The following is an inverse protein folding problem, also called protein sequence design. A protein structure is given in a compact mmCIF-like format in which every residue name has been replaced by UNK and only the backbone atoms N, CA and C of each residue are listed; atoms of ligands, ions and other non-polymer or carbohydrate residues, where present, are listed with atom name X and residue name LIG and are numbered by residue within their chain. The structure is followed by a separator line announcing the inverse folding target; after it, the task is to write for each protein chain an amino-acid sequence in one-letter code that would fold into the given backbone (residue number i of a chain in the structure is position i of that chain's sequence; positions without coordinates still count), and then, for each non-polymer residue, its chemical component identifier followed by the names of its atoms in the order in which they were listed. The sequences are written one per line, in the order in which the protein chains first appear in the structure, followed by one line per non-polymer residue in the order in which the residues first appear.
data_IF_743859514189
#
_entry.id   IF_743859514189
#
_cell.length_a   1.000
_cell.length_b   1.000
_cell.length_c   1.000
_cell.angle_alpha   90.00
_cell.angle_beta   90.00
_cell.angle_gamma   90.00
#
_symmetry.space_group_name_H-M   'P 1'
#
loop_
_entity.id
_entity.type
_entity.pdbx_description
1 polymer ?
#
# COMPACT_ATOMS: atom_id res chain seq x y z
N UNK A 1 -10.76 7.21 -12.86
CA UNK A 1 -11.21 6.24 -12.15
C UNK A 1 -12.44 6.72 -10.70
N UNK A 2 -12.91 6.28 -10.79
CA UNK A 2 -14.29 6.84 -9.77
C UNK A 2 -14.08 6.56 -8.33
N UNK A 3 -13.94 7.37 -7.66
CA UNK A 3 -13.54 7.47 -6.02
C UNK A 3 -14.46 6.69 -5.42
N UNK A 4 -13.57 5.80 -4.86
CA UNK A 4 -13.70 4.69 -3.92
C UNK A 4 -13.48 4.81 -1.97
N UNK A 5 -13.76 4.64 -0.90
CA UNK A 5 -14.01 4.98 0.31
C UNK A 5 -14.56 3.29 1.03
N UNK A 6 -13.53 3.12 1.87
CA UNK A 6 -13.52 2.42 3.38
C UNK A 6 -13.57 3.10 4.76
N UNK A 7 -14.30 3.10 5.84
CA UNK A 7 -13.97 3.60 6.82
C UNK A 7 -14.10 2.62 8.10
N UNK A 8 -13.03 3.20 9.20
CA UNK A 8 -12.65 2.28 10.36
C UNK A 8 -13.67 3.27 11.38
N UNK A 9 -14.33 2.20 11.73
CA UNK A 9 -15.51 2.44 13.12
C UNK A 9 -14.39 2.37 14.30
N UNK A 10 -14.66 3.65 14.79
CA UNK A 10 -13.27 3.99 16.46
C UNK A 10 -14.01 2.54 17.24
N UNK A 11 -15.39 3.40 17.32
CA UNK A 11 -16.31 2.49 18.80
C UNK A 11 -16.27 0.88 18.24
N UNK A 12 -16.52 0.77 17.75
CA UNK A 12 -16.81 -1.40 17.49
C UNK A 12 -15.59 -1.82 16.81
N UNK A 13 -14.17 -0.78 16.21
CA UNK A 13 -13.54 -1.52 15.98
C UNK A 13 -13.66 -2.48 15.07
N UNK A 14 -14.29 -1.70 13.55
CA UNK A 14 -14.80 -2.35 12.20
C UNK A 14 -14.67 -1.76 11.27
N UNK A 15 -13.89 -2.87 10.13
CA UNK A 15 -13.76 -1.91 8.68
C UNK A 15 -15.24 -1.97 8.09
N UNK A 16 -15.46 -0.65 7.52
CA UNK A 16 -16.86 -0.44 6.97
C UNK A 16 -16.31 -0.29 5.36
N UNK A 17 -17.02 -1.11 4.59
CA UNK A 17 -16.92 -0.95 3.13
C UNK A 17 -18.04 -0.65 2.14
N UNK A 18 -19.41 -0.86 2.86
CA UNK A 18 -20.48 -0.38 2.41
C UNK A 18 -21.59 -0.42 3.45
N UNK A 19 -22.32 -1.54 3.86
CA UNK A 19 -23.05 -1.81 4.26
C UNK A 19 -23.18 -2.51 5.37
N UNK A 20 -22.05 -2.58 6.00
CA UNK A 20 -21.50 -3.46 7.23
C UNK A 20 -22.61 -2.88 8.63
N UNK A 21 -23.02 -1.33 8.15
CA UNK A 21 -23.07 -0.57 9.38
C UNK A 21 -24.36 0.01 9.28
N UNK A 22 -25.41 0.21 9.90
CA UNK A 22 -26.87 1.00 9.96
C UNK A 22 -26.44 1.99 10.25
N UNK A 23 -27.12 2.85 9.29
CA UNK A 23 -27.51 4.37 10.64
C UNK A 23 -28.36 5.44 9.43
N UNK A 24 -28.57 6.56 9.66
CA UNK A 24 -29.52 7.68 9.21
C UNK A 24 -28.16 8.75 9.49
N UNK A 25 -28.34 10.08 8.22
CA UNK A 25 -27.81 10.68 7.99
C UNK A 25 -28.46 11.69 6.90
N UNK A 26 -28.50 12.82 7.94
CA UNK A 26 -29.23 14.10 7.16
C UNK A 26 -28.27 15.15 7.53
N UNK A 27 -28.30 16.16 6.28
CA UNK A 27 -27.60 17.16 6.09
C UNK A 27 -28.59 18.30 5.42
N UNK A 28 -28.79 19.70 5.97
CA UNK A 28 -29.73 20.46 5.48
C UNK A 28 -29.06 21.34 4.25
N UNK A 29 -27.94 21.12 3.77
CA UNK A 29 -26.62 21.38 2.69
C UNK A 29 -26.66 20.70 1.36
N UNK A 30 -26.33 21.38 0.74
CA UNK A 30 -26.03 20.94 -0.93
C UNK A 30 -25.18 19.74 -0.70
N UNK A 31 -25.10 18.39 -1.86
CA UNK A 31 -24.28 17.58 -1.53
C UNK A 31 -22.74 17.63 -1.29
N UNK A 32 -22.69 18.78 -2.33
CA UNK A 32 -20.49 18.68 -1.93
C UNK A 32 -20.61 19.23 -0.72
N UNK A 33 -21.44 19.98 -0.21
CA UNK A 33 -20.99 20.70 1.24
C UNK A 33 -21.45 19.75 2.28
N UNK A 34 -22.02 18.73 2.05
CA UNK A 34 -22.61 17.73 3.39
C UNK A 34 -21.76 16.91 3.04
N UNK A 35 -20.59 16.17 1.80
CA UNK A 35 -19.79 15.42 1.62
C UNK A 35 -18.71 15.77 2.34
N UNK A 36 -18.11 17.41 1.85
CA UNK A 36 -16.54 17.40 2.20
C UNK A 36 -17.13 18.14 4.23
N UNK A 37 -18.23 18.27 4.89
CA UNK A 37 -18.43 17.95 6.06
C UNK A 37 -18.52 16.50 6.61
N UNK A 38 -18.72 15.64 6.03
CA UNK A 38 -18.29 13.77 6.32
C UNK A 38 -17.03 13.53 6.34
N UNK A 39 -16.14 14.33 5.38
CA UNK A 39 -15.07 13.79 4.84
C UNK A 39 -14.05 14.36 6.27
N UNK A 40 -14.04 15.88 6.23
CA UNK A 40 -13.28 16.50 7.06
C UNK A 40 -14.06 16.76 8.63
N UNK A 41 -14.74 16.70 9.18
CA UNK A 41 -15.24 16.95 10.31
C UNK A 41 -15.01 15.62 11.27
N UNK A 42 -14.24 15.76 12.25
CA UNK A 42 -14.20 14.78 13.36
C UNK A 42 -14.67 14.23 14.43
N UNK A 43 -15.99 14.79 14.14
CA UNK A 43 -17.08 14.69 15.10
C UNK A 43 -17.55 12.98 14.58
N UNK A 44 -17.35 12.50 13.80
CA UNK A 44 -17.93 10.99 13.58
C UNK A 44 -16.67 10.15 14.04
N UNK A 45 -17.23 9.14 15.02
CA UNK A 45 -15.85 7.83 15.14
C UNK A 45 -15.58 7.29 13.64
N UNK A 46 -15.71 7.95 12.60
CA UNK A 46 -15.17 7.04 11.33
C UNK A 46 -14.28 7.75 10.83
N UNK A 47 -13.17 6.89 10.64
CA UNK A 47 -11.92 7.22 9.79
C UNK A 47 -11.92 6.66 8.60
N UNK A 48 -11.96 7.55 7.77
CA UNK A 48 -12.24 7.46 6.08
C UNK A 48 -10.80 7.64 5.15
N UNK A 49 -10.72 6.12 4.70
CA UNK A 49 -9.41 5.81 3.25
C UNK A 49 -9.89 5.65 2.33
N UNK A 50 -9.60 6.28 1.72
CA UNK A 50 -9.68 6.70 0.02
C UNK A 50 -8.92 5.73 -0.07
N UNK A 51 -9.50 4.66 -1.74
CA UNK A 51 -8.81 4.20 -2.46
C UNK A 51 -7.75 4.72 -3.27
N UNK A 52 -6.58 3.66 -3.43
CA UNK A 52 -5.74 4.32 -4.26
C UNK A 52 -6.03 4.13 -6.02
N UNK A 53 -6.86 3.21 -5.94
CA UNK A 53 -7.23 2.86 -7.66
C UNK A 53 -6.14 1.52 -8.13
N UNK A 54 -5.66 1.35 -7.45
CA UNK A 54 -4.85 0.02 -7.92
C UNK A 54 -5.54 -1.30 -7.11
N UNK A 55 -5.16 -2.38 -7.70
CA UNK A 55 -6.09 -3.67 -7.37
C UNK A 55 -4.59 -4.30 -6.84
N UNK A 56 -4.92 -5.54 -5.59
CA UNK A 56 -3.93 -6.18 -5.24
C UNK A 56 -5.00 -7.85 -4.74
N UNK A 57 -3.78 -8.47 -4.62
CA UNK A 57 -4.44 -9.85 -3.95
C UNK A 57 -4.35 -10.06 -2.22
N UNK A 58 -5.09 -10.54 -1.81
CA UNK A 58 -4.97 -10.52 -0.25
C UNK A 58 -3.74 -11.71 0.13
N UNK A 59 -3.23 -12.26 -0.78
CA UNK A 59 -2.37 -13.33 -0.57
C UNK A 59 -1.69 -14.12 -2.11
N UNK A 60 -0.65 -13.73 -1.65
CA UNK A 60 0.46 -14.24 -3.23
C UNK A 60 0.37 -16.11 -3.61
N UNK A 61 -0.18 -16.81 -2.06
CA UNK A 61 -0.73 -17.95 -2.77
C UNK A 61 -2.22 -18.27 -3.31
N UNK A 62 -2.85 -17.20 -4.02
CA UNK A 62 -3.59 -16.68 -4.28
C UNK A 62 -5.12 -17.73 -3.65
N UNK A 63 -5.11 -17.78 -2.53
CA UNK A 63 -6.07 -18.64 -1.30
C UNK A 63 -7.32 -17.77 -1.79
N UNK A 64 -7.27 -16.39 -1.79
CA UNK A 64 -8.40 -16.01 -2.40
C UNK A 64 -7.67 -15.21 -4.01
N UNK A 65 -8.79 -15.14 -4.76
CA UNK A 65 -8.57 -14.96 -5.91
C UNK A 65 -9.14 -13.52 -6.36
N UNK A 66 -9.74 -13.08 -5.64
CA UNK A 66 -10.69 -11.80 -6.09
C UNK A 66 -9.65 -10.61 -5.90
N UNK A 67 -9.55 -9.96 -6.98
CA UNK A 67 -9.04 -8.79 -6.64
C UNK A 67 -9.93 -7.83 -5.41
N UNK A 68 -9.05 -7.29 -5.10
CA UNK A 68 -9.41 -6.24 -3.80
C UNK A 68 -8.80 -4.72 -4.02
N UNK A 69 -9.57 -3.55 -4.05
CA UNK A 69 -9.08 -1.95 -4.12
C UNK A 69 -7.99 -2.35 -2.74
N UNK A 70 -6.63 -1.36 -3.39
CA UNK A 70 -5.88 -1.21 -2.11
C UNK A 70 -5.98 0.16 -2.00
N UNK A 71 -6.19 0.29 -0.69
CA UNK A 71 -6.79 1.72 0.18
C UNK A 71 -5.36 2.31 0.67
N UNK A 72 -5.72 3.48 1.37
CA UNK A 72 -4.83 4.35 1.96
C UNK A 72 -4.86 3.46 3.93
N UNK A 73 -3.93 3.49 4.12
CA UNK A 73 -3.78 2.66 5.43
C UNK A 73 -3.45 1.27 5.27
N UNK A 74 -3.66 0.83 3.65
CA UNK A 74 -3.14 -0.56 3.88
C UNK A 74 -1.49 -0.85 3.85
N UNK A 75 -1.10 -2.19 4.66
CA UNK A 75 0.14 -2.73 3.93
C UNK A 75 0.83 -3.83 3.07
N UNK A 76 1.28 -3.32 1.84
CA UNK A 76 1.33 -4.16 0.55
C UNK A 76 2.44 -4.52 0.68
N UNK A 77 2.99 -5.68 0.00
CA UNK A 77 4.18 -6.43 -0.54
C UNK A 77 4.01 -6.04 -1.97
N UNK A 78 4.76 -5.43 -2.45
CA UNK A 78 5.03 -5.23 -4.13
C UNK A 78 5.86 -6.11 -4.64
N UNK A 79 5.94 -6.64 -5.24
CA UNK A 79 6.42 -8.23 -6.13
C UNK A 79 7.23 -7.48 -7.53
N UNK A 80 8.34 -7.61 -7.75
CA UNK A 80 9.00 -7.63 -9.10
C UNK A 80 9.99 -8.13 -9.46
N UNK A 81 10.10 -8.47 -10.67
CA UNK A 81 11.26 -9.47 -11.20
C UNK A 81 11.92 -8.50 -12.12
N UNK A 82 13.60 -8.38 -11.93
CA UNK A 82 14.48 -7.94 -12.86
C UNK A 82 15.45 -8.68 -13.39
N UNK A 83 16.14 -8.19 -14.56
CA UNK A 83 17.46 -9.48 -15.45
C UNK A 83 18.74 -8.10 -15.16
N UNK A 84 19.33 -7.91 -13.92
CA UNK A 84 20.14 -7.32 -13.73
C UNK A 84 21.41 -8.04 -14.45
N UNK A 85 22.07 -7.39 -16.30
CA UNK A 85 23.21 -7.59 -15.95
C UNK A 85 22.54 -9.48 -16.98
N UNK A 86 21.30 -9.42 -16.97
CA UNK A 86 20.92 -11.10 -17.60
C UNK A 86 20.73 -11.93 -16.19
N UNK A 87 21.12 -11.74 -15.30
CA UNK A 87 20.81 -12.53 -13.73
C UNK A 87 19.36 -12.35 -13.54
N UNK A 88 18.46 -13.60 -13.37
CA UNK A 88 17.34 -13.15 -12.30
C UNK A 88 17.66 -12.83 -10.89
N UNK A 89 16.82 -12.11 -10.50
CA UNK A 89 16.52 -11.13 -9.47
C UNK A 89 15.31 -11.23 -9.17
N UNK A 90 14.47 -11.60 -7.83
CA UNK A 90 13.32 -11.38 -7.31
C UNK A 90 13.51 -9.95 -6.36
N UNK A 91 12.26 -9.10 -6.15
CA UNK A 91 12.00 -7.96 -5.35
C UNK A 91 11.28 -7.90 -4.97
N UNK A 92 11.24 -7.76 -3.80
CA UNK A 92 10.14 -7.31 -2.43
C UNK A 92 10.64 -6.20 -2.17
N UNK A 93 8.92 -5.21 -1.86
CA UNK A 93 8.88 -4.10 -1.24
C UNK A 93 7.60 -4.12 -0.44
N UNK A 94 8.11 -3.93 0.96
CA UNK A 94 7.30 -4.00 1.53
C UNK A 94 6.83 -2.15 2.50
N UNK A 95 5.51 -1.83 2.39
CA UNK A 95 5.35 -0.32 3.40
C UNK A 95 4.11 0.18 3.23
N UNK A 96 3.64 0.87 3.91
CA UNK A 96 2.58 1.60 4.17
C UNK A 96 1.80 2.35 3.08
N UNK A 97 0.80 2.08 2.52
CA UNK A 97 0.25 3.11 1.88
C UNK A 97 -0.39 4.17 2.59
N UNK A 98 0.16 5.41 2.03
CA UNK A 98 -0.23 6.48 2.32
C UNK A 98 -0.33 7.83 1.10
N UNK A 99 -0.70 9.07 1.51
CA UNK A 99 -0.35 10.25 0.85
C UNK A 99 0.84 10.74 0.85
N UNK A 100 1.42 11.42 -0.20
CA UNK A 100 2.95 11.90 0.02
C UNK A 100 2.31 13.26 1.29
N UNK A 101 3.50 14.31 1.78
CA UNK A 101 3.24 15.33 2.01
C UNK A 101 2.26 16.28 1.50
N UNK A 102 2.11 17.21 0.56
CA UNK A 102 1.23 17.39 -0.23
C UNK A 102 -0.19 17.43 -0.36
N UNK A 103 -0.19 15.75 0.14
CA UNK A 103 -1.35 15.04 -0.12
C UNK A 103 -1.90 14.84 -1.50
N UNK A 104 -0.89 14.87 -2.40
CA UNK A 104 -1.29 14.78 -4.14
C UNK A 104 -1.21 13.49 -4.41
N UNK A 105 -0.03 12.62 -3.98
CA UNK A 105 0.44 11.43 -4.61
C UNK A 105 0.35 10.11 -3.53
N UNK A 106 0.12 9.15 -4.36
CA UNK A 106 0.35 7.91 -3.52
C UNK A 106 1.41 7.38 -3.33
N UNK A 107 1.81 7.12 -2.07
CA UNK A 107 3.08 6.63 -1.50
C UNK A 107 2.74 5.73 -1.16
N UNK A 108 4.30 4.86 -0.86
CA UNK A 108 4.86 3.43 0.11
C UNK A 108 5.45 4.05 1.01
N UNK A 109 4.97 4.24 1.96
CA UNK A 109 5.77 4.59 2.99
C UNK A 109 6.85 4.26 4.13
N UNK A 110 7.69 4.71 4.73
CA UNK A 110 8.73 3.48 5.60
C UNK A 110 8.88 2.21 4.65
N UNK A 111 9.23 2.52 3.25
CA UNK A 111 9.36 1.06 3.04
C UNK A 111 10.09 0.34 3.25
N UNK A 112 10.37 -0.94 2.46
CA UNK A 112 11.43 -2.21 2.91
C UNK A 112 11.69 -2.87 1.71
N UNK A 113 13.07 -2.74 1.55
CA UNK A 113 13.37 -3.34 0.37
C UNK A 113 14.26 -4.69 0.66
N UNK A 114 13.72 -5.94 0.30
CA UNK A 114 14.07 -7.25 0.28
C UNK A 114 14.58 -7.79 -1.35
N UNK A 115 15.72 -8.51 -1.70
CA UNK A 115 15.70 -8.98 -2.91
C UNK A 115 16.07 -10.88 -2.76
N UNK A 116 15.90 -11.21 -3.64
CA UNK A 116 17.02 -12.61 -4.11
C UNK A 116 17.24 -12.71 -5.04
N UNK A 117 18.16 -13.27 -5.42
CA UNK A 117 18.80 -14.09 -6.55
C UNK A 117 19.15 -15.19 -6.49
N UNK A 118 18.69 -16.03 -6.91
CA UNK A 118 18.76 -17.82 -6.99
C UNK A 118 19.79 -17.98 -7.62
N UNK A 119 20.40 -17.46 -8.38
CA UNK A 119 21.62 -17.61 -8.69
C UNK A 119 22.93 -15.99 -8.70
N UNK A 120 23.65 -16.13 -7.67
CA UNK A 120 24.20 -15.21 -7.69
C UNK A 120 25.17 -14.26 -9.05
N UNK A 121 24.87 -13.13 -8.41
CA UNK A 121 25.52 -11.71 -9.52
C UNK A 121 26.87 -12.18 -9.35
N UNK A 122 27.60 -12.72 -10.11
CA UNK A 122 28.79 -12.27 -10.47
C UNK A 122 29.59 -11.15 -9.51
N UNK A 123 30.68 -11.01 -8.98
CA UNK A 123 31.40 -9.61 -8.68
C UNK A 123 32.18 -9.24 -9.68
N UNK A 124 32.70 -9.67 -10.38
CA UNK A 124 33.67 -9.50 -11.89
C UNK A 124 32.93 -10.47 -13.48
N UNK A 125 32.63 -9.05 -14.07
CA UNK A 125 32.36 -9.74 -15.53
C UNK A 125 33.38 -9.26 -16.65
N UNK A 126 34.49 -10.29 -17.08
CA UNK A 126 35.33 -9.65 -18.20
C UNK A 126 36.81 -8.88 -17.25
N UNK A 127 36.73 -9.05 -16.43
CA UNK A 127 38.07 -7.76 -15.55
C UNK A 127 37.31 -6.39 -15.14
N UNK A 128 35.88 -6.76 -15.17
CA UNK A 128 35.01 -5.16 -14.58
C UNK A 128 34.18 -5.58 -13.38
N UNK A 129 34.60 -4.73 -12.81
CA UNK A 129 33.94 -5.19 -10.83
C UNK A 129 32.11 -4.71 -11.27
N UNK A 130 31.80 -5.61 -10.67
CA UNK A 130 30.08 -5.46 -10.94
C UNK A 130 29.62 -5.26 -9.57
N UNK A 131 29.11 -4.16 -9.19
CA UNK A 131 28.14 -3.70 -7.99
C UNK A 131 26.79 -3.63 -8.33
N UNK A 132 25.72 -4.18 -7.66
CA UNK A 132 24.50 -4.03 -7.41
C UNK A 132 24.11 -2.28 -6.48
N UNK A 133 23.35 -1.17 -7.21
CA UNK A 133 23.11 -0.46 -6.28
C UNK A 133 21.74 -0.62 -5.94
N UNK A 134 21.79 -0.61 -4.46
CA UNK A 134 20.63 -1.12 -3.68
C UNK A 134 19.86 0.51 -3.12
N UNK A 135 18.41 0.40 -3.09
CA UNK A 135 18.39 1.82 -1.93
C UNK A 135 19.02 1.89 -1.33
N UNK A 136 19.35 3.43 -0.80
CA UNK A 136 19.45 3.85 0.53
C UNK A 136 18.03 3.82 1.39
N UNK A 137 18.52 4.28 3.01
CA UNK A 137 17.34 4.09 3.51
C UNK A 137 16.78 5.47 3.62
N UNK A 138 17.20 6.86 2.68
CA UNK A 138 16.32 7.71 2.31
C UNK A 138 15.48 7.56 1.27
N UNK A 139 16.04 6.77 0.13
CA UNK A 139 15.09 6.33 -1.00
C UNK A 139 13.84 5.71 -0.20
N UNK A 140 13.97 4.71 0.60
CA UNK A 140 13.17 4.34 1.30
C UNK A 140 12.11 4.72 2.22
N UNK A 141 12.84 6.24 2.27
CA UNK A 141 11.48 6.96 3.96
C UNK A 141 9.85 6.81 2.54
N UNK A 142 9.76 7.35 1.29
CA UNK A 142 8.73 7.84 0.51
C UNK A 142 8.97 7.27 -0.91
N UNK A 143 8.53 6.06 -1.10
CA UNK A 143 8.59 6.06 -2.50
C UNK A 143 7.07 6.32 -3.22
N UNK A 144 6.85 6.59 -4.20
CA UNK A 144 6.13 7.20 -5.37
C UNK A 144 5.03 5.41 -5.93
N UNK A 145 3.89 5.19 -5.40
CA UNK A 145 3.23 3.88 -5.88
C UNK A 145 3.14 3.58 -6.87
N UNK A 146 3.14 4.94 -7.79
CA UNK A 146 2.99 4.64 -9.37
C UNK A 146 4.14 5.16 -10.07
N UNK A 147 5.36 5.03 -9.39
CA UNK A 147 6.57 4.87 -10.39
C UNK A 147 6.66 3.25 -10.56
N UNK A 148 6.29 2.61 -10.26
CA UNK A 148 6.05 1.22 -10.90
C UNK A 148 5.00 0.73 -11.70
N UNK A 149 5.38 0.04 -13.01
CA UNK A 149 4.28 -0.49 -13.79
C UNK A 149 3.64 -1.71 -13.29
N UNK A 150 2.77 -1.22 -12.16
CA UNK A 150 2.16 -2.63 -11.36
C UNK A 150 0.34 -3.27 -11.79
N UNK A 151 0.81 -4.21 -12.08
CA UNK A 151 -0.68 -5.08 -11.94
C UNK A 151 -1.13 -5.86 -10.68
N UNK A 152 -2.91 -5.97 -10.87
CA UNK A 152 -3.27 -6.58 -9.43
C UNK A 152 -2.13 -7.58 -8.74
N UNK A 153 -1.64 -8.50 -9.63
CA UNK A 153 -0.65 -9.65 -9.67
C UNK A 153 0.51 -9.06 -8.58
N UNK A 154 0.91 -7.99 -9.22
CA UNK A 154 2.18 -7.42 -8.57
C UNK A 154 2.22 -7.14 -6.94
N UNK A 155 0.45 -6.91 -6.72
CA UNK A 155 0.42 -6.48 -5.02
C UNK A 155 -0.25 -7.10 -4.01
N UNK A 156 0.44 -7.63 -2.83
CA UNK A 156 -0.14 -8.49 -2.09
C UNK A 156 -0.18 -7.49 -0.57
N UNK A 157 -1.89 -7.36 -0.25
CA UNK A 157 -1.98 -6.68 0.69
C UNK A 157 -2.22 -7.62 1.94
N UNK A 158 -1.30 -7.25 3.08
CA UNK A 158 -0.77 -8.03 3.47
C UNK A 158 -1.15 -7.41 5.37
N UNK A 159 -2.39 -6.29 5.47
CA UNK A 159 -2.84 -6.00 6.00
C UNK A 159 -3.51 -4.46 6.18
N UNK A 160 -3.77 -3.79 7.07
CA UNK A 160 -4.13 -2.39 7.43
C UNK A 160 -3.72 -1.97 9.21
N UNK A 161 -3.40 -0.67 9.07
CA UNK A 161 -2.94 0.00 10.24
C UNK A 161 -3.88 -0.30 11.74
N UNK A 162 -4.98 -0.49 11.35
CA UNK A 162 -6.15 -0.48 12.05
C UNK A 162 -6.63 -1.65 12.58
N UNK A 163 -6.85 -2.79 11.59
CA UNK A 163 -6.89 -4.19 12.19
C UNK A 163 -5.74 -5.26 12.15
N UNK A 164 -4.62 -4.67 12.02
CA UNK A 164 -2.78 -5.18 11.99
C UNK A 164 -2.32 -4.51 12.51
N UNK A 165 -1.98 -3.22 13.65
CA UNK A 165 -1.51 -2.71 14.11
C UNK A 165 -0.06 -2.91 14.33
N UNK A 166 0.04 -4.20 14.76
CA UNK A 166 1.18 -4.95 14.71
C UNK A 166 2.26 -5.57 13.40
N UNK A 167 1.64 -5.33 12.81
CA UNK A 167 2.78 -5.09 11.45
C UNK A 167 3.91 -4.34 11.05
N UNK A 168 3.02 -2.76 11.39
CA UNK A 168 4.18 -1.87 11.42
C UNK A 168 4.90 -2.43 12.50
N UNK A 169 5.23 -2.58 13.61
CA UNK A 169 6.38 -2.80 14.18
C UNK A 169 6.95 -3.74 13.69
N UNK A 170 6.62 -5.13 13.13
CA UNK A 170 7.10 -6.02 12.66
C UNK A 170 8.05 -5.29 11.49
N UNK A 171 7.00 -4.63 10.68
CA UNK A 171 7.86 -3.72 9.02
C UNK A 171 8.91 -2.73 10.14
N UNK A 172 8.92 -2.05 11.08
CA UNK A 172 10.07 -1.70 12.01
C UNK A 172 11.35 -2.37 12.21
N UNK A 173 10.80 -3.73 12.71
CA UNK A 173 12.64 -3.86 13.38
C UNK A 173 12.90 -4.99 12.76
N UNK A 174 13.04 -5.23 11.63
CA UNK A 174 13.95 -6.46 10.92
C UNK A 174 14.89 -5.30 9.47
#
# INVERSE_FOLDING_TARGET
MAPKFRGWHKELEQMIYGKEVCGHIEYTTNLIDALNIMLNEDDYDIEVMQSTGLKGYMSDSHEDDEEKDVYRGDIIDIFWEEWPMGYYQENHMIGLVDKDETGTAWIIKDAKHDFDTPEPIPSEIDGISVSMSLPDAEDLEEIFLHNFNLTSSDITILGNTYENPELLEQANEN
#
